data_IF_018214827345
#
_entry.id   IF_018214827345
#
_cell.length_a   1.000
_cell.length_b   1.000
_cell.length_c   1.000
_cell.angle_alpha   90.00
_cell.angle_beta   90.00
_cell.angle_gamma   90.00
#
_symmetry.space_group_name_H-M   'P 1'
#
loop_
_entity.id
_entity.type
_entity.pdbx_description
1 polymer ?
#
# COMPACT_ATOMS: atom_id res chain seq x y z
N UNK A 1 -23.40 15.66 1.19
CA UNK A 1 -22.06 16.89 2.22
C UNK A 1 -21.64 17.64 0.97
N UNK A 2 -21.38 19.08 0.94
CA UNK A 2 -20.47 19.58 -0.07
C UNK A 2 -19.11 19.00 0.47
N UNK A 3 -18.60 18.64 -0.61
CA UNK A 3 -16.90 18.14 -0.48
C UNK A 3 -16.07 18.71 0.07
N UNK A 4 -16.55 20.33 0.09
CA UNK A 4 -15.45 21.06 1.46
C UNK A 4 -15.89 20.93 2.52
N UNK A 5 -17.06 20.29 3.10
CA UNK A 5 -17.15 19.94 4.42
C UNK A 5 -16.17 18.86 4.57
N UNK A 6 -16.78 17.51 3.81
CA UNK A 6 -16.31 16.29 3.94
C UNK A 6 -14.40 16.50 4.14
N UNK A 7 -13.84 17.20 3.04
CA UNK A 7 -12.19 17.90 3.32
C UNK A 7 -12.05 17.97 4.98
N UNK A 8 -12.59 19.21 5.42
CA UNK A 8 -12.68 19.76 6.41
C UNK A 8 -12.98 18.73 7.69
N UNK A 9 -13.88 18.01 7.54
CA UNK A 9 -14.06 16.74 8.65
C UNK A 9 -12.81 15.79 8.41
N UNK A 10 -12.43 15.71 7.29
CA UNK A 10 -10.95 14.10 7.27
C UNK A 10 -10.13 14.97 8.19
N UNK A 11 -9.79 16.86 7.49
CA UNK A 11 -8.53 16.71 8.15
C UNK A 11 -8.54 17.40 9.52
N UNK A 12 -9.81 17.47 10.23
CA UNK A 12 -9.71 18.14 11.38
C UNK A 12 -9.86 16.69 12.22
N UNK A 13 -10.28 15.09 11.42
CA UNK A 13 -9.66 14.17 12.23
C UNK A 13 -8.34 13.46 11.65
N UNK A 14 -7.63 13.79 11.04
CA UNK A 14 -6.27 13.65 10.96
C UNK A 14 -5.46 14.23 11.90
N UNK A 15 -5.60 15.33 12.11
CA UNK A 15 -5.39 16.45 13.22
C UNK A 15 -5.41 16.40 14.81
N UNK A 16 -6.74 16.09 14.83
CA UNK A 16 -7.19 15.21 16.35
C UNK A 16 -6.25 13.91 16.69
N UNK A 17 -6.15 13.42 15.81
CA UNK A 17 -5.55 11.65 16.13
C UNK A 17 -4.06 11.80 16.44
N UNK A 18 -3.52 12.68 15.57
CA UNK A 18 -2.16 12.95 16.11
C UNK A 18 -2.04 13.56 17.47
N UNK A 19 -3.02 14.32 17.91
CA UNK A 19 -2.80 14.39 19.26
C UNK A 19 -3.13 13.35 20.53
N UNK A 20 -4.30 12.69 19.85
CA UNK A 20 -4.72 11.49 20.69
C UNK A 20 -3.73 10.74 20.70
N UNK A 21 -2.86 10.64 19.36
CA UNK A 21 -1.66 9.47 19.23
C UNK A 21 -0.52 9.51 21.05
N UNK A 22 -0.57 10.74 21.35
CA UNK A 22 0.31 11.21 22.78
C UNK A 22 -0.55 10.77 23.80
N UNK A 23 -1.60 10.31 23.72
CA UNK A 23 -2.60 10.43 25.36
C UNK A 23 -2.91 8.33 25.51
N UNK A 24 -2.46 7.67 24.49
CA UNK A 24 -2.99 6.28 24.30
C UNK A 24 -1.09 5.53 23.56
N UNK A 25 -1.25 4.48 23.72
CA UNK A 25 0.13 3.80 23.55
C UNK A 25 0.25 2.46 22.15
N UNK A 26 -0.67 3.33 21.23
CA UNK A 26 -1.51 2.90 20.08
C UNK A 26 -0.84 3.09 18.61
N UNK A 27 -0.23 2.13 18.00
CA UNK A 27 0.08 2.87 16.37
C UNK A 27 -1.04 3.71 15.91
N UNK A 28 -0.73 5.07 15.06
CA UNK A 28 -0.75 6.04 14.76
C UNK A 28 -2.40 5.47 13.39
N UNK A 29 -2.20 4.47 12.51
CA UNK A 29 -2.88 3.80 11.40
C UNK A 29 -3.80 2.78 12.32
N UNK A 30 -3.61 2.25 13.30
CA UNK A 30 -4.58 1.41 13.89
C UNK A 30 -5.81 2.20 14.44
N UNK A 31 -4.98 3.41 15.18
CA UNK A 31 -6.32 4.46 15.76
C UNK A 31 -7.16 4.89 14.82
N UNK A 32 -6.64 5.58 13.69
CA UNK A 32 -6.73 5.97 12.69
C UNK A 32 -8.23 4.96 12.07
N UNK A 33 -7.49 3.98 11.43
CA UNK A 33 -8.93 2.61 10.89
C UNK A 33 -9.99 2.95 12.35
N UNK A 34 -9.61 2.56 13.46
CA UNK A 34 -10.65 2.06 14.53
C UNK A 34 -11.24 3.57 14.67
N UNK A 35 -10.92 4.89 14.72
CA UNK A 35 -11.67 6.11 14.69
C UNK A 35 -12.78 6.08 13.43
N UNK A 36 -12.17 5.56 11.96
CA UNK A 36 -13.07 5.67 10.91
C UNK A 36 -14.16 4.73 10.71
N UNK A 37 -13.63 3.40 11.18
CA UNK A 37 -15.00 2.45 11.51
C UNK A 37 -15.64 3.27 12.58
N UNK A 38 -15.61 4.16 13.54
CA UNK A 38 -16.53 4.10 14.52
C UNK A 38 -17.17 5.50 13.83
N UNK A 39 -16.62 6.01 13.28
CA UNK A 39 -17.82 6.68 12.36
C UNK A 39 -18.16 6.63 11.09
N UNK A 40 -18.10 5.57 10.75
CA UNK A 40 -18.73 4.76 9.51
C UNK A 40 -20.00 3.96 10.21
N UNK A 41 -20.10 3.83 11.22
CA UNK A 41 -20.61 3.17 12.35
C UNK A 41 -21.87 4.30 12.55
N UNK A 42 -23.39 3.94 12.58
CA UNK A 42 -24.05 2.44 12.05
C UNK A 42 -24.52 3.12 10.76
N UNK A 43 -25.41 2.96 10.18
CA UNK A 43 -26.11 2.99 8.53
C UNK A 43 -26.14 4.38 8.79
N UNK A 44 -26.32 5.09 9.73
CA UNK A 44 -26.47 6.88 9.47
C UNK A 44 -25.54 7.34 9.85
N UNK A 45 -24.12 6.63 9.88
CA UNK A 45 -22.83 7.29 9.95
C UNK A 45 -22.58 8.07 8.78
N UNK A 46 -21.25 8.17 8.85
CA UNK A 46 -20.25 9.21 7.75
C UNK A 46 -20.11 7.64 6.78
N UNK A 47 -20.95 8.02 5.58
CA UNK A 47 -20.70 7.12 4.39
C UNK A 47 -20.44 8.15 2.86
N UNK A 48 -18.91 7.78 2.85
CA UNK A 48 -18.69 8.27 1.42
C UNK A 48 -18.00 7.46 0.50
N UNK A 49 -18.83 8.06 -0.70
CA UNK A 49 -18.49 7.27 -1.68
C UNK A 49 -17.91 7.75 -2.53
N UNK A 50 -16.26 7.61 -2.49
CA UNK A 50 -15.07 7.89 -3.39
C UNK A 50 -14.78 6.70 -4.47
N UNK A 51 -14.69 7.73 -5.42
CA UNK A 51 -14.40 7.02 -7.07
C UNK A 51 -12.79 6.26 -6.65
N UNK A 52 -12.64 5.38 -6.64
CA UNK A 52 -11.44 4.59 -6.52
C UNK A 52 -10.50 5.10 -7.53
N UNK A 53 -10.68 5.17 -8.84
CA UNK A 53 -9.60 5.94 -9.56
C UNK A 53 -9.94 6.89 -9.34
N UNK A 54 -10.18 7.69 -8.94
CA UNK A 54 -9.88 9.26 -8.46
C UNK A 54 -9.02 9.27 -7.42
N UNK A 55 -9.20 8.39 -6.31
CA UNK A 55 -8.77 7.95 -5.03
C UNK A 55 -6.88 7.90 -5.49
N UNK A 56 -6.57 6.94 -5.86
CA UNK A 56 -5.64 6.35 -6.50
C UNK A 56 -4.55 7.11 -7.28
N UNK A 57 -5.70 8.17 -8.62
CA UNK A 57 -4.79 9.01 -8.96
C UNK A 57 -4.28 10.25 -8.06
N UNK A 58 -5.72 10.52 -7.01
CA UNK A 58 -5.17 12.08 -6.53
C UNK A 58 -4.25 11.46 -5.29
N UNK A 59 -4.12 10.76 -4.52
CA UNK A 59 -3.29 10.20 -3.27
C UNK A 59 -2.21 9.86 -3.48
N UNK A 60 -2.27 8.48 -4.86
CA UNK A 60 -0.96 7.65 -4.63
C UNK A 60 0.13 8.36 -5.42
N UNK A 61 0.05 9.29 -6.40
CA UNK A 61 1.38 9.84 -7.17
C UNK A 61 1.86 10.75 -5.83
N UNK A 62 0.98 11.87 -5.11
CA UNK A 62 1.61 12.74 -4.90
C UNK A 62 2.64 11.93 -3.70
N UNK A 63 1.99 10.93 -3.01
CA UNK A 63 2.23 10.36 -1.94
C UNK A 63 3.83 9.37 -2.02
N UNK A 64 3.49 8.81 -3.37
CA UNK A 64 5.13 7.97 -3.48
C UNK A 64 5.90 8.91 -4.03
N UNK A 65 5.73 10.47 -4.99
CA UNK A 65 6.33 11.26 -4.93
C UNK A 65 7.30 12.20 -4.01
N UNK A 66 6.20 12.41 -2.83
CA UNK A 66 7.20 12.69 -1.50
C UNK A 66 7.95 11.80 -0.68
N UNK A 67 7.59 10.73 -1.00
CA UNK A 67 8.34 9.35 0.01
C UNK A 67 9.27 9.44 -0.84
N UNK A 68 9.55 9.50 -2.58
CA UNK A 68 10.84 9.27 -3.09
C UNK A 68 11.64 10.37 -3.23
N UNK A 69 11.27 11.77 -2.63
CA UNK A 69 11.86 13.27 -2.89
C UNK A 69 12.37 13.25 -1.50
N UNK A 70 11.73 12.18 -0.11
CA UNK A 70 12.46 12.70 1.33
C UNK A 70 13.47 10.82 1.24
N UNK A 71 13.43 10.16 0.49
CA UNK A 71 14.72 9.38 0.44
C UNK A 71 15.51 9.44 0.25
N UNK A 72 16.70 8.74 1.07
CA UNK A 72 18.17 8.96 0.93
C UNK A 72 19.04 8.94 -0.02
N UNK A 73 19.21 9.26 -1.20
CA UNK A 73 19.34 8.97 -2.47
C UNK A 73 20.84 7.99 -2.39
N UNK A 74 21.80 8.01 -1.45
CA UNK A 74 22.62 7.38 -1.46
C UNK A 74 22.68 6.21 -0.70
N UNK A 75 22.47 5.87 0.32
CA UNK A 75 21.95 4.92 1.00
C UNK A 75 20.97 3.86 0.03
N UNK A 76 20.36 4.28 -0.74
CA UNK A 76 19.63 3.55 -1.64
C UNK A 76 20.48 2.77 -2.50
N UNK A 77 21.24 4.04 -2.98
CA UNK A 77 22.49 3.11 -4.37
C UNK A 77 23.39 2.16 -3.52
N UNK A 78 23.70 2.68 -2.31
CA UNK A 78 24.56 1.54 -1.69
C UNK A 78 23.97 -0.08 -1.49
N UNK A 79 22.89 0.11 -1.06
CA UNK A 79 21.88 -1.06 -0.85
C UNK A 79 20.65 -1.46 -2.06
N UNK A 80 20.94 -1.01 -2.57
CA UNK A 80 19.90 -1.60 -4.46
C UNK A 80 19.85 -2.58 -4.87
N UNK A 81 20.77 -3.61 -4.35
CA UNK A 81 20.24 -4.77 -4.59
C UNK A 81 19.35 -5.28 -3.79
N UNK A 82 19.54 -5.89 -2.19
CA UNK A 82 18.70 -6.06 -1.13
C UNK A 82 17.30 -5.29 -1.22
N UNK A 83 17.15 -4.20 -1.26
CA UNK A 83 16.30 -3.59 -1.94
C UNK A 83 14.99 -3.61 -3.02
N UNK A 84 16.18 -3.94 -4.35
CA UNK A 84 15.51 -4.42 -4.91
C UNK A 84 14.80 -6.20 -5.20
N UNK A 85 15.66 -7.04 -4.50
CA UNK A 85 15.35 -8.49 -4.70
C UNK A 85 14.38 -8.26 -3.76
N UNK A 86 13.82 -7.35 -2.49
CA UNK A 86 12.21 -7.45 -1.40
C UNK A 86 11.59 -6.62 -2.45
N UNK A 87 11.98 -5.35 -2.67
CA UNK A 87 10.56 -4.86 -3.49
C UNK A 87 10.18 -5.13 -5.29
N UNK A 88 10.78 -6.26 -5.20
CA UNK A 88 10.36 -6.87 -6.55
C UNK A 88 10.40 -8.48 -6.39
N UNK A 89 11.26 -9.02 -6.35
CA UNK A 89 11.34 -10.04 -6.21
C UNK A 89 10.74 -10.61 -4.99
N UNK A 90 10.78 -10.27 -3.58
CA UNK A 90 9.52 -10.50 -3.04
C UNK A 90 8.28 -10.61 -3.23
N UNK A 91 7.88 -9.18 -3.60
CA UNK A 91 6.50 -8.83 -3.83
C UNK A 91 6.05 -9.85 -5.30
N UNK A 92 6.66 -10.45 -6.09
CA UNK A 92 6.42 -11.13 -7.21
C UNK A 92 6.26 -12.70 -6.62
N UNK A 93 6.67 -13.24 -5.90
CA UNK A 93 6.75 -14.61 -4.85
C UNK A 93 5.35 -14.31 -4.13
N UNK A 94 5.52 -13.50 -2.84
CA UNK A 94 4.32 -13.23 -2.30
C UNK A 94 3.31 -13.44 -3.06
N UNK A 95 2.94 -12.45 -4.37
CA UNK A 95 1.51 -12.15 -5.02
C UNK A 95 1.45 -13.79 -5.95
N UNK A 96 2.16 -14.66 -6.04
CA UNK A 96 2.15 -15.97 -6.84
C UNK A 96 2.05 -16.71 -5.98
N UNK A 97 2.45 -17.37 -5.17
CA UNK A 97 2.22 -17.62 -3.98
C UNK A 97 1.22 -17.46 -3.13
N UNK A 98 0.44 -16.46 -3.07
CA UNK A 98 -0.20 -15.89 -2.40
C UNK A 98 -1.59 -16.62 -3.00
N UNK A 99 -1.87 -15.58 -4.33
CA UNK A 99 -2.36 -15.96 -5.57
C UNK A 99 -3.36 -17.30 -5.53
N UNK A 100 -1.73 -18.42 -5.86
CA UNK A 100 -2.07 -19.50 -6.05
C UNK A 100 -2.94 -20.52 -4.84
N UNK A 101 -2.55 -19.83 -3.76
CA UNK A 101 -2.78 -20.82 -2.29
C UNK A 101 -4.10 -20.14 -2.29
N UNK A 102 -4.45 -18.97 -2.42
CA UNK A 102 -5.87 -18.38 -2.04
C UNK A 102 -6.82 -19.08 -2.91
N UNK A 103 -6.42 -19.33 -4.33
CA UNK A 103 -7.26 -19.70 -5.14
C UNK A 103 -7.47 -21.48 -5.50
N UNK A 104 -6.40 -21.92 -4.42
CA UNK A 104 -6.33 -23.64 -3.89
C UNK A 104 -7.72 -23.80 -2.88
N UNK A 105 -7.23 -22.53 -1.91
CA UNK A 105 -8.38 -22.57 -0.70
C UNK A 105 -10.01 -22.24 -0.44
N UNK A 106 -9.92 -21.39 -2.29
CA UNK A 106 -11.53 -20.80 -2.53
C UNK A 106 -10.98 -20.93 -4.12
N UNK A 107 -11.31 -22.03 -4.73
CA UNK A 107 -11.51 -22.26 -5.94
C UNK A 107 -12.40 -22.05 -6.99
N UNK A 108 -13.82 -21.23 -6.59
CA UNK A 108 -15.03 -20.57 -7.01
C UNK A 108 -14.12 -19.18 -7.29
N UNK A 109 -12.98 -18.47 -6.60
CA UNK A 109 -12.00 -17.09 -6.80
C UNK A 109 -11.42 -17.51 -7.85
N UNK A 110 -11.42 -16.85 -9.40
CA UNK A 110 -10.99 -16.68 -10.29
C UNK A 110 -9.63 -16.39 -9.55
N UNK A 111 -8.11 -16.68 -10.45
CA UNK A 111 -7.10 -16.67 -10.57
C UNK A 111 -6.36 -15.75 -10.80
N UNK A 112 -7.21 -14.67 -11.77
CA UNK A 112 -6.97 -13.35 -11.71
C UNK A 112 -6.91 -12.44 -10.50
N UNK A 113 -8.52 -12.51 -9.80
CA UNK A 113 -8.89 -11.78 -8.94
C UNK A 113 -8.28 -12.14 -7.29
N UNK A 114 -7.89 -14.35 -7.65
CA UNK A 114 -6.53 -14.04 -6.57
C UNK A 114 -5.21 -13.33 -6.32
N UNK A 115 -5.13 -13.44 -7.50
CA UNK A 115 -3.28 -12.16 -7.76
C UNK A 115 -3.79 -11.05 -7.56
N UNK A 116 -5.18 -10.41 -8.29
CA UNK A 116 -5.22 -8.71 -7.50
C UNK A 116 -5.44 -8.53 -6.74
N UNK A 117 -5.91 -9.55 -5.65
CA UNK A 117 -6.13 -9.19 -3.90
C UNK A 117 -4.90 -9.70 -3.60
N UNK A 118 -3.95 -10.86 -3.91
CA UNK A 118 -2.74 -11.10 -3.44
C UNK A 118 -1.68 -9.50 -3.72
N UNK A 119 -2.03 -8.60 -5.02
CA UNK A 119 -1.04 -7.55 -5.41
C UNK A 119 -1.30 -6.51 -4.52
N UNK A 120 -2.87 -6.54 -3.60
CA UNK A 120 -3.20 -5.17 -3.15
C UNK A 120 -2.18 -5.57 -1.54
N UNK A 121 -2.35 -6.79 -1.35
CA UNK A 121 -2.01 -6.97 0.11
C UNK A 121 0.17 -7.53 0.51
N UNK A 122 0.57 -6.85 -1.25
CA UNK A 122 2.10 -7.43 -1.35
C UNK A 122 2.84 -6.37 -0.56
N UNK A 123 2.27 -5.09 -0.56
CA UNK A 123 3.28 -3.57 -0.52
C UNK A 123 2.69 -3.63 1.32
N UNK A 124 4.36 -3.56 1.58
CA UNK A 124 4.61 -3.22 2.85
C UNK A 124 5.30 -1.75 3.54
N UNK A 125 4.52 -1.29 4.61
CA UNK A 125 4.81 -0.01 4.72
C UNK A 125 5.90 0.09 6.08
N UNK A 126 6.98 0.10 6.02
CA UNK A 126 7.82 0.69 6.87
C UNK A 126 7.68 1.77 7.98
N UNK A 127 6.76 2.77 7.46
CA UNK A 127 6.17 3.45 8.63
C UNK A 127 5.77 2.93 9.75
N UNK A 128 4.42 2.24 8.98
CA UNK A 128 3.84 1.35 10.31
C UNK A 128 4.82 0.13 10.69
N UNK A 129 5.84 -0.23 10.67
CA UNK A 129 6.86 -1.07 11.70
C UNK A 129 7.43 -0.07 12.10
N UNK A 130 8.14 0.88 11.91
CA UNK A 130 8.95 1.71 12.12
C UNK A 130 8.24 2.37 13.77
N UNK A 131 6.58 2.55 13.92
CA UNK A 131 5.85 3.04 14.70
C UNK A 131 5.83 1.93 15.82
N UNK A 132 6.05 0.45 15.81
CA UNK A 132 5.82 -0.60 16.75
C UNK A 132 7.13 -0.78 17.11
N UNK A 133 8.31 -0.58 16.36
CA UNK A 133 9.38 -1.22 16.55
C UNK A 133 10.10 0.18 17.08
N UNK A 134 11.14 -0.05 18.26
CA UNK A 134 11.63 1.12 18.74
C UNK A 134 13.13 0.56 18.02
N UNK A 135 13.12 2.54 17.27
CA UNK A 135 14.33 2.53 16.63
C UNK A 135 15.62 2.57 16.95
N UNK A 136 15.78 2.37 18.42
CA UNK A 136 17.37 2.31 19.05
C UNK A 136 17.43 0.90 18.87
N UNK A 137 16.75 -0.16 19.19
CA UNK A 137 17.12 -1.74 18.87
C UNK A 137 17.26 -2.23 17.79
N UNK A 138 16.96 -1.32 16.58
CA UNK A 138 17.27 -1.61 14.79
C UNK A 138 18.35 -1.12 14.32
N UNK A 139 19.26 -2.02 13.92
CA UNK A 139 20.38 -1.52 12.95
C UNK A 139 20.01 -0.55 11.77
N UNK A 140 20.49 0.55 11.43
CA UNK A 140 19.88 1.86 10.64
C UNK A 140 20.34 1.27 9.44
N UNK A 141 21.24 0.42 9.16
CA UNK A 141 21.54 -0.21 7.76
C UNK A 141 20.02 -1.41 7.46
N UNK A 142 19.13 -1.41 8.43
CA UNK A 142 18.11 -2.71 8.08
C UNK A 142 17.13 -1.58 8.11
N UNK A 143 16.37 -0.29 9.13
CA UNK A 143 16.15 0.65 8.71
C UNK A 143 16.33 1.10 6.83
N UNK A 144 16.96 1.62 6.76
CA UNK A 144 17.01 2.17 5.26
C UNK A 144 16.68 0.99 4.09
N UNK A 145 16.94 -0.37 4.34
CA UNK A 145 16.70 -1.61 3.39
C UNK A 145 14.94 -1.28 3.97
N UNK A 146 14.21 -1.35 5.11
CA UNK A 146 12.88 -1.26 5.21
C UNK A 146 12.24 -0.16 4.21
N UNK A 147 13.09 1.10 4.20
CA UNK A 147 12.59 2.22 3.62
C UNK A 147 12.06 2.10 2.46
N UNK A 148 13.75 1.57 1.68
CA UNK A 148 13.68 1.83 0.61
C UNK A 148 12.90 0.55 -0.18
N UNK A 149 12.81 -0.52 0.44
CA UNK A 149 11.65 -1.53 0.28
C UNK A 149 10.62 -1.09 0.08
N UNK A 150 9.94 -0.62 0.63
CA UNK A 150 8.74 0.49 1.04
C UNK A 150 8.45 1.51 0.37
N UNK A 151 9.51 1.98 -0.42
CA UNK A 151 9.55 3.11 -1.40
C UNK A 151 9.11 2.47 -2.87
N UNK A 152 9.42 1.00 -2.81
CA UNK A 152 9.48 0.50 -4.47
C UNK A 152 8.48 -0.51 -4.25
N UNK A 153 8.30 -0.88 -3.36
CA UNK A 153 6.85 -2.54 -3.17
C UNK A 153 5.73 -1.78 -3.82
N UNK A 154 5.82 -0.80 -3.16
CA UNK A 154 3.98 0.03 -3.77
C UNK A 154 4.08 0.59 -5.08
N UNK A 155 4.81 0.82 -5.92
CA UNK A 155 4.44 1.01 -7.25
C UNK A 155 4.87 -0.93 -7.76
N UNK A 156 5.68 -1.57 -7.28
CA UNK A 156 5.77 -3.00 -7.75
C UNK A 156 4.24 -3.63 -8.12
N UNK A 157 3.85 -3.31 -6.30
CA UNK A 157 2.41 -4.20 -6.23
C UNK A 157 0.97 -3.40 -7.18
N UNK A 158 1.17 -1.69 -7.08
CA UNK A 158 0.03 -1.49 -7.89
C UNK A 158 -0.02 -1.57 -9.39
N UNK A 159 1.12 -1.82 -10.17
CA UNK A 159 1.48 -2.21 -11.56
C UNK A 159 1.07 -3.61 -11.32
N UNK A 160 1.20 -4.96 -11.01
CA UNK A 160 0.66 -6.20 -10.75
C UNK A 160 -0.39 -6.07 -10.34
N UNK A 161 -1.18 -5.33 -9.51
CA UNK A 161 -2.90 -5.44 -9.28
C UNK A 161 -3.38 -4.84 -10.73
N UNK A 162 -3.01 -4.04 -11.63
CA UNK A 162 -3.39 -3.04 -12.65
C UNK A 162 -3.33 -4.37 -13.90
N UNK A 163 -2.15 -5.51 -13.69
CA UNK A 163 -2.03 -6.48 -14.89
C UNK A 163 -3.40 -7.54 -14.24
N UNK A 164 -3.29 -7.56 -12.89
CA UNK A 164 -4.04 -8.52 -12.58
C UNK A 164 -5.59 -8.07 -12.64
N UNK A 165 -6.39 -7.27 -12.46
CA UNK A 165 -7.25 -6.79 -12.73
C UNK A 165 -7.85 -6.42 -14.20
N UNK A 166 -6.81 -6.23 -14.95
CA UNK A 166 -6.93 -6.55 -16.54
C UNK A 166 -7.16 -7.59 -17.38
N UNK A 167 -6.56 -8.57 -16.33
CA UNK A 167 -6.83 -10.24 -16.72
C UNK A 167 -7.84 -10.48 -16.60
N UNK A 168 -8.47 -9.96 -15.25
CA UNK A 168 -9.84 -10.72 -15.04
C UNK A 168 -10.82 -9.68 -15.68
N UNK A 169 -10.86 -8.68 -16.36
CA UNK A 169 -11.79 -8.21 -16.92
C UNK A 169 -12.04 -8.47 -18.17
N UNK A 170 -10.60 -8.86 -18.87
CA UNK A 170 -10.43 -9.52 -20.14
C UNK A 170 -10.58 -10.84 -20.84
N UNK A 171 -10.23 -11.84 -19.24
CA UNK A 171 -10.20 -13.16 -19.62
C UNK A 171 -8.97 -13.67 -20.02
N UNK A 172 -8.10 -12.61 -20.72
CA UNK A 172 -6.77 -13.12 -21.26
C UNK A 172 -5.64 -12.27 -20.46
N UNK A 173 -4.46 -13.31 -20.48
CA UNK A 173 -3.32 -12.26 -19.46
C UNK A 173 -2.29 -12.23 -20.47
N UNK A 174 -1.59 -11.53 -21.26
CA UNK A 174 -0.15 -11.92 -22.22
C UNK A 174 1.07 -11.12 -21.05
N UNK A 175 1.79 -11.94 -20.87
CA UNK A 175 2.76 -11.89 -20.27
C UNK A 175 3.94 -10.95 -20.69
N UNK A 176 3.96 -11.21 -22.01
CA UNK A 176 4.50 -9.99 -23.01
C UNK A 176 4.49 -8.64 -22.80
N UNK A 177 3.29 -8.29 -22.78
CA UNK A 177 2.19 -7.18 -22.69
C UNK A 177 2.83 -6.55 -21.29
N UNK A 178 2.44 -7.12 -19.95
CA UNK A 178 2.45 -7.08 -18.63
C UNK A 178 3.83 -6.66 -18.58
N UNK A 179 5.35 -7.90 -19.11
CA UNK A 179 6.41 -7.55 -18.86
C UNK A 179 6.92 -5.91 -19.59
N UNK A 180 6.39 -5.66 -20.98
CA UNK A 180 6.46 -4.17 -21.41
C UNK A 180 6.42 -3.40 -20.77
N UNK A 181 5.26 -3.60 -20.56
CA UNK A 181 4.50 -2.53 -19.64
C UNK A 181 5.25 -2.11 -18.28
N UNK A 182 5.60 -3.00 -17.56
CA UNK A 182 6.25 -2.49 -16.24
C UNK A 182 7.61 -1.83 -16.75
N UNK A 183 8.03 -2.07 -17.99
CA UNK A 183 9.66 -1.47 -18.21
C UNK A 183 9.33 -0.04 -18.62
N UNK A 184 7.53 0.40 -19.09
CA UNK A 184 7.76 1.91 -19.43
C UNK A 184 6.20 2.38 -18.61
N UNK A 185 6.51 1.82 -17.32
CA UNK A 185 5.80 2.43 -16.43
C UNK A 185 6.17 3.33 -15.28
#
# INVERSE_FOLDING_TARGET
>A
MDVAVFILVVLAFVALSGALVRLVRVPLPVLQIAIGAALAWPAKGLHVEIDPELFLLVFIPPLLFGDAFAAPKRELIELRRPILDLAVGLVFFTIVGFGYALHWLVPSIPLAVAFALAAVLSPTDAVAVSSIVDRNVVPARLMHILEGESLLNDASGLVMFRFAVAAALTGSFSFAAASLSFLYA
#
